data_IF_984045001973
#
_entry.id   IF_984045001973
#
_cell.length_a   1.000
_cell.length_b   1.000
_cell.length_c   1.000
_cell.angle_alpha   90.00
_cell.angle_beta   90.00
_cell.angle_gamma   90.00
#
_symmetry.space_group_name_H-M   'P 1'
#
loop_
_entity.id
_entity.type
_entity.pdbx_description
1 polymer ?
#
# COMPACT_ATOMS: atom_id res chain seq x y z
N UNK A 1 -36.82 77.24 25.51
CA UNK A 1 -37.98 77.15 24.78
C UNK A 1 -36.71 75.82 23.42
N UNK A 2 -37.90 74.57 23.23
CA UNK A 2 -38.17 73.51 22.28
C UNK A 2 -36.49 73.26 21.75
N UNK A 3 -36.20 71.94 20.82
CA UNK A 3 -37.12 70.82 20.99
C UNK A 3 -36.46 69.96 19.98
N UNK A 4 -36.14 68.68 20.10
CA UNK A 4 -35.74 67.23 19.04
C UNK A 4 -34.56 67.74 18.28
N UNK A 5 -33.92 66.67 17.64
CA UNK A 5 -34.48 65.23 17.24
C UNK A 5 -32.89 64.43 17.05
N UNK A 6 -33.30 62.85 17.51
CA UNK A 6 -32.42 61.89 17.49
C UNK A 6 -32.01 61.54 15.79
N UNK A 7 -31.00 60.78 15.14
CA UNK A 7 -30.89 59.27 14.59
C UNK A 7 -29.93 58.82 15.19
N UNK A 8 -29.83 57.18 14.97
CA UNK A 8 -28.85 56.87 15.49
C UNK A 8 -27.87 56.29 14.03
N UNK A 9 -26.80 56.61 14.02
CA UNK A 9 -25.82 55.71 13.33
C UNK A 9 -25.50 54.43 13.04
N UNK A 10 -26.31 53.36 12.10
CA UNK A 10 -26.05 51.72 11.77
C UNK A 10 -24.63 51.40 11.61
N UNK A 11 -24.95 50.24 12.92
CA UNK A 11 -23.60 49.59 12.86
C UNK A 11 -22.43 48.94 11.43
N UNK A 12 -21.73 49.06 11.53
CA UNK A 12 -20.85 48.15 10.17
C UNK A 12 -20.75 46.99 10.97
N UNK A 13 -21.51 45.64 9.98
CA UNK A 13 -21.34 44.24 9.89
C UNK A 13 -19.78 43.74 9.36
N UNK A 14 -19.28 43.30 10.48
CA UNK A 14 -18.35 42.56 10.31
C UNK A 14 -18.36 41.38 8.99
N UNK A 15 -17.23 41.46 8.28
CA UNK A 15 -17.60 40.63 7.15
C UNK A 15 -17.44 39.04 7.74
N UNK A 16 -18.19 38.45 7.86
CA UNK A 16 -17.64 36.78 8.32
C UNK A 16 -16.16 36.47 7.43
N UNK A 17 -15.74 35.99 7.62
CA UNK A 17 -14.75 34.90 7.12
C UNK A 17 -15.19 33.98 6.57
N UNK A 18 -15.66 34.03 5.44
CA UNK A 18 -15.84 32.56 4.73
C UNK A 18 -14.51 31.55 5.76
N UNK A 19 -14.81 30.41 6.17
CA UNK A 19 -13.82 29.84 6.27
C UNK A 19 -12.78 29.04 5.42
N UNK A 20 -11.39 28.86 5.46
CA UNK A 20 -10.45 28.86 4.36
C UNK A 20 -10.63 27.85 4.10
N UNK A 21 -10.77 27.64 2.61
CA UNK A 21 -10.53 25.83 2.32
C UNK A 21 -9.58 24.84 3.20
N UNK A 22 -10.14 24.07 3.31
CA UNK A 22 -8.87 22.95 4.63
C UNK A 22 -8.24 22.04 3.92
N UNK A 23 -8.19 22.08 2.44
CA UNK A 23 -7.30 20.85 1.98
C UNK A 23 -5.88 21.48 2.01
N UNK A 24 -5.46 20.28 2.12
CA UNK A 24 -3.88 20.74 2.32
C UNK A 24 -2.83 19.29 1.28
N UNK A 25 -1.84 19.28 0.36
CA UNK A 25 -1.32 18.62 -0.56
C UNK A 25 -1.16 17.40 0.67
N UNK A 26 -1.02 16.29 0.29
CA UNK A 26 -1.05 14.82 1.02
C UNK A 26 0.57 14.57 0.90
N UNK A 27 0.94 13.98 1.78
CA UNK A 27 2.44 13.32 1.37
C UNK A 27 2.30 12.70 0.15
N UNK A 28 3.78 12.71 -0.38
CA UNK A 28 3.95 12.29 -1.54
C UNK A 28 4.88 10.40 -1.36
N UNK A 29 4.47 9.88 -1.76
CA UNK A 29 5.31 8.66 -2.13
C UNK A 29 5.56 8.53 -3.47
N UNK A 30 6.17 7.37 -3.78
CA UNK A 30 6.41 6.80 -5.16
C UNK A 30 6.65 5.32 -4.95
N UNK A 31 5.44 4.43 -6.12
CA UNK A 31 5.63 3.31 -6.34
C UNK A 31 5.98 3.26 -7.59
N UNK A 32 6.73 2.19 -7.67
CA UNK A 32 8.29 1.71 -9.00
C UNK A 32 7.49 0.53 -9.43
N UNK A 33 7.09 0.03 -10.13
CA UNK A 33 6.72 -1.11 -10.95
C UNK A 33 7.78 -2.06 -11.54
N UNK A 34 8.18 -2.91 -10.89
CA UNK A 34 9.20 -3.78 -11.96
C UNK A 34 8.44 -5.32 -12.31
N UNK A 35 8.06 -5.33 -13.80
CA UNK A 35 6.90 -6.29 -13.97
C UNK A 35 7.65 -7.59 -14.31
N UNK A 36 9.20 -8.23 -13.84
CA UNK A 36 9.23 -9.17 -14.26
C UNK A 36 9.58 -10.01 -13.27
N UNK A 37 9.48 -11.59 -13.56
CA UNK A 37 9.65 -12.86 -12.45
C UNK A 37 10.07 -13.56 -13.20
N UNK A 38 10.70 -14.40 -12.38
CA UNK A 38 11.34 -15.99 -12.60
C UNK A 38 10.25 -16.47 -13.62
N UNK A 39 9.10 -16.69 -12.51
CA UNK A 39 7.69 -17.40 -12.72
C UNK A 39 7.08 -16.94 -12.13
N UNK A 40 5.93 -16.83 -12.78
CA UNK A 40 4.43 -16.23 -12.28
C UNK A 40 3.72 -17.41 -11.44
N UNK A 41 3.30 -16.85 -10.28
CA UNK A 41 3.04 -17.77 -9.50
C UNK A 41 1.15 -18.12 -9.95
N UNK A 42 0.87 -19.39 -9.62
CA UNK A 42 -0.57 -19.40 -9.97
C UNK A 42 -1.48 -18.70 -9.86
N UNK A 43 -2.10 -18.54 -8.55
CA UNK A 43 -2.48 -17.49 -7.71
C UNK A 43 -2.36 -15.97 -8.30
N UNK A 44 -0.63 -15.18 -8.39
CA UNK A 44 -0.77 -14.11 -8.58
C UNK A 44 -1.10 -13.14 -9.81
N UNK A 45 -2.10 -12.03 -8.88
CA UNK A 45 -3.20 -11.48 -10.23
C UNK A 45 -2.04 -10.15 -10.84
N UNK A 46 -1.07 -9.83 -9.91
CA UNK A 46 0.08 -8.65 -10.69
C UNK A 46 0.24 -8.85 -11.81
N UNK A 47 0.30 -7.31 -12.40
CA UNK A 47 0.67 -7.59 -13.82
C UNK A 47 3.01 -7.67 -13.62
N UNK A 48 2.93 -8.92 -13.54
CA UNK A 48 4.01 -9.43 -14.01
C UNK A 48 3.85 -10.39 -14.88
N UNK A 49 5.42 -10.56 -15.63
CA UNK A 49 5.71 -11.29 -16.82
C UNK A 49 6.56 -11.96 -16.54
N UNK A 50 6.77 -13.32 -17.13
CA UNK A 50 8.01 -14.18 -17.37
C UNK A 50 9.53 -13.68 -17.70
N UNK A 51 10.09 -13.35 -17.34
CA UNK A 51 11.90 -12.80 -17.28
C UNK A 51 12.05 -13.71 -18.41
N UNK A 52 13.13 -13.13 -19.39
CA UNK A 52 13.62 -13.33 -20.28
C UNK A 52 15.52 -13.64 -19.77
N UNK A 53 15.64 -14.65 -20.90
CA UNK A 53 17.17 -14.77 -20.43
C UNK A 53 18.24 -13.60 -19.91
N UNK A 54 18.02 -12.27 -20.58
CA UNK A 54 18.30 -10.87 -19.93
C UNK A 54 17.19 -10.46 -19.70
N UNK A 55 17.46 -9.46 -18.42
CA UNK A 55 16.53 -8.41 -18.67
C UNK A 55 17.15 -6.81 -19.14
N UNK A 56 16.11 -5.87 -19.75
CA UNK A 56 16.42 -4.93 -19.90
C UNK A 56 16.45 -3.98 -19.01
N UNK A 57 17.60 -3.94 -18.33
CA UNK A 57 17.49 -2.90 -16.80
C UNK A 57 17.88 -1.97 -17.57
N UNK A 58 18.98 -1.37 -17.69
CA UNK A 58 18.98 -0.25 -18.34
C UNK A 58 17.96 0.64 -19.15
N UNK A 59 17.54 0.09 -20.17
CA UNK A 59 16.65 0.34 -20.75
C UNK A 59 15.09 0.78 -20.37
N UNK A 60 15.05 -0.17 -19.30
CA UNK A 60 13.92 0.26 -18.64
C UNK A 60 13.78 1.30 -17.39
N UNK A 61 15.28 1.32 -16.95
CA UNK A 61 15.57 2.55 -15.97
C UNK A 61 15.42 3.92 -16.80
N UNK A 62 15.87 3.87 -17.80
CA UNK A 62 15.72 5.13 -19.25
C UNK A 62 14.18 5.62 -19.12
N UNK A 63 13.33 4.29 -19.32
CA UNK A 63 12.06 4.82 -19.37
C UNK A 63 11.27 5.33 -18.02
N UNK A 64 11.89 4.68 -16.97
CA UNK A 64 11.23 5.15 -15.75
C UNK A 64 11.23 6.43 -15.16
N UNK A 65 12.81 6.93 -15.61
CA UNK A 65 13.08 8.29 -15.41
C UNK A 65 12.45 9.03 -16.34
N UNK A 66 12.58 8.80 -17.62
CA UNK A 66 11.77 9.54 -18.99
C UNK A 66 10.26 9.99 -18.29
N UNK A 67 9.66 8.88 -17.61
CA UNK A 67 7.97 8.70 -17.49
C UNK A 67 8.05 9.61 -15.83
N UNK A 68 9.04 9.29 -15.05
CA UNK A 68 9.02 10.17 -13.74
C UNK A 68 9.32 12.24 -14.30
N UNK A 69 9.75 11.86 -15.29
CA UNK A 69 9.84 13.82 -15.36
C UNK A 69 8.54 14.19 -16.42
N UNK A 70 7.68 13.30 -16.90
CA UNK A 70 6.60 13.96 -17.26
C UNK A 70 5.99 14.10 -16.21
N UNK A 71 5.89 13.38 -14.92
CA UNK A 71 4.70 13.39 -13.51
C UNK A 71 5.58 14.36 -12.92
N UNK A 72 6.88 15.33 -13.41
CA UNK A 72 7.39 15.83 -12.01
C UNK A 72 6.43 17.29 -12.00
N UNK A 73 5.86 17.54 -12.69
CA UNK A 73 4.75 18.65 -12.54
C UNK A 73 3.64 18.50 -11.53
N UNK A 74 3.34 17.49 -11.03
CA UNK A 74 2.41 16.70 -9.95
C UNK A 74 3.17 16.61 -8.91
N UNK A 75 4.62 16.91 -7.95
CA UNK A 75 5.41 16.86 -7.41
C UNK A 75 4.85 17.87 -6.68
N UNK A 76 5.02 19.65 -6.89
CA UNK A 76 4.46 20.99 -6.30
C UNK A 76 5.39 20.81 -5.09
N UNK A 77 6.51 20.62 -5.43
CA UNK A 77 7.80 20.95 -4.75
C UNK A 77 7.66 20.16 -3.19
N UNK A 78 7.05 19.17 -3.25
CA UNK A 78 7.10 18.36 -2.02
C UNK A 78 8.13 17.07 -2.34
N UNK A 79 8.85 16.74 -1.24
CA UNK A 79 9.61 15.61 -1.22
C UNK A 79 9.04 14.07 -1.00
N UNK A 80 9.81 13.15 -1.18
CA UNK A 80 9.28 11.70 -1.40
C UNK A 80 9.53 11.40 0.31
N UNK A 81 8.68 10.45 1.03
CA UNK A 81 8.25 10.29 2.21
C UNK A 81 8.27 8.88 2.33
N UNK A 82 8.15 8.42 1.01
CA UNK A 82 9.05 6.64 0.69
C UNK A 82 8.36 6.05 -0.48
N UNK A 83 9.15 5.63 -1.05
CA UNK A 83 9.41 4.61 -2.16
C UNK A 83 8.91 3.40 -1.95
N UNK A 84 8.37 2.63 -3.00
CA UNK A 84 8.05 0.81 -2.53
C UNK A 84 8.23 0.52 -4.12
N UNK A 85 9.55 -0.46 -4.20
CA UNK A 85 9.95 -0.94 -5.66
C UNK A 85 8.73 -2.31 -5.04
N UNK A 86 7.34 -2.71 -6.13
CA UNK A 86 6.51 -3.85 -6.49
C UNK A 86 6.98 -4.64 -7.68
N UNK A 87 5.76 -6.00 -7.28
CA UNK A 87 4.99 -6.01 -9.07
C UNK A 87 5.23 -7.03 -9.11
N UNK A 88 6.10 -7.48 -9.92
CA UNK A 88 6.84 -8.66 -10.12
C UNK A 88 7.91 -9.33 -9.43
N UNK A 89 9.18 -8.82 -9.61
CA UNK A 89 10.42 -9.44 -8.21
C UNK A 89 11.25 -8.15 -9.06
N UNK A 90 11.06 -7.07 -7.82
CA UNK A 90 12.32 -6.13 -7.92
C UNK A 90 13.42 -6.08 -8.30
N UNK A 91 13.93 -7.07 -6.93
CA UNK A 91 15.45 -7.65 -6.95
C UNK A 91 15.97 -8.40 -7.84
N UNK A 92 14.97 -8.54 -8.65
CA UNK A 92 15.78 -9.29 -10.27
C UNK A 92 16.91 -8.36 -10.79
N UNK A 93 16.58 -7.10 -10.56
CA UNK A 93 17.24 -5.83 -10.85
C UNK A 93 18.78 -5.71 -10.35
N UNK A 94 19.56 -5.86 -11.27
CA UNK A 94 20.94 -5.32 -10.26
C UNK A 94 21.07 -4.05 -9.48
N UNK A 95 22.17 -4.17 -8.33
CA UNK A 95 21.84 -2.83 -7.26
C UNK A 95 22.51 -1.75 -8.50
N UNK A 96 23.38 -1.73 -9.34
CA UNK A 96 23.90 -0.56 -10.15
C UNK A 96 22.40 -0.07 -11.04
N UNK A 97 21.46 -0.99 -11.43
CA UNK A 97 20.23 -0.63 -12.26
C UNK A 97 19.52 0.41 -11.21
N UNK A 98 19.38 -0.09 -10.08
CA UNK A 98 18.34 0.57 -8.87
C UNK A 98 19.26 2.03 -8.39
N UNK A 99 20.61 1.67 -8.42
CA UNK A 99 21.17 2.72 -7.95
C UNK A 99 21.00 4.01 -8.53
N UNK A 100 21.51 3.97 -10.05
CA UNK A 100 21.12 4.43 -10.72
C UNK A 100 20.07 5.27 -11.14
N UNK A 101 19.01 4.39 -10.82
CA UNK A 101 17.17 4.95 -10.51
C UNK A 101 17.38 5.89 -9.62
N UNK A 102 17.39 5.43 -7.41
CA UNK A 102 17.44 6.17 -7.43
C UNK A 102 18.09 6.87 -7.25
N UNK A 103 19.21 7.44 -7.65
CA UNK A 103 20.07 8.80 -7.67
C UNK A 103 19.35 9.86 -8.78
N UNK A 104 18.27 9.18 -9.82
CA UNK A 104 17.72 9.93 -10.65
C UNK A 104 16.44 9.90 -9.83
N UNK A 105 15.33 9.39 -9.12
CA UNK A 105 14.39 9.70 -8.85
C UNK A 105 14.92 10.85 -7.77
N UNK A 106 15.95 10.97 -6.52
CA UNK A 106 16.04 11.83 -5.92
C UNK A 106 16.76 12.92 -6.60
N UNK A 107 17.54 13.34 -7.87
CA UNK A 107 17.71 14.27 -8.02
C UNK A 107 16.45 15.19 -9.34
N UNK A 108 14.99 14.52 -9.67
CA UNK A 108 14.23 14.78 -10.05
C UNK A 108 12.85 15.18 -8.88
N UNK A 109 12.63 14.79 -7.64
CA UNK A 109 11.99 14.72 -7.09
C UNK A 109 12.57 15.10 -5.54
N UNK A 110 13.87 14.99 -5.02
CA UNK A 110 14.37 14.10 -4.19
C UNK A 110 13.44 13.86 -2.82
N UNK A 111 14.27 13.11 -1.55
CA UNK A 111 13.86 12.61 -0.88
C UNK A 111 13.97 13.15 0.37
N UNK A 112 12.75 12.88 1.60
CA UNK A 112 13.27 13.20 3.00
C UNK A 112 14.07 12.69 3.62
N UNK A 113 14.76 12.92 4.46
CA UNK A 113 15.78 12.68 5.38
C UNK A 113 15.50 11.56 5.95
N UNK A 114 14.44 10.74 6.46
CA UNK A 114 14.44 9.74 6.87
C UNK A 114 13.28 8.89 6.29
N UNK A 115 13.41 9.06 4.71
CA UNK A 115 12.91 8.21 3.61
C UNK A 115 12.96 7.14 4.31
N UNK A 116 11.52 5.84 3.45
CA UNK A 116 11.73 4.48 3.85
C UNK A 116 11.83 4.12 2.43
N UNK A 117 12.16 3.19 2.08
CA UNK A 117 12.68 2.88 0.57
C UNK A 117 12.73 1.29 0.60
N UNK A 118 11.27 0.77 0.48
CA UNK A 118 11.12 -0.95 0.40
C UNK A 118 11.33 -1.80 -1.01
N UNK A 119 12.24 -2.25 -0.59
CA UNK A 119 12.17 -3.07 -2.14
C UNK A 119 11.63 -4.83 -2.05
N UNK A 120 10.91 -5.05 -2.59
CA UNK A 120 10.20 -6.35 -2.80
C UNK A 120 11.15 -7.65 -3.22
N UNK A 121 11.41 -8.73 -2.52
CA UNK A 121 12.38 -9.75 -3.03
C UNK A 121 11.87 -11.62 -2.41
N UNK A 122 12.03 -12.06 -3.82
CA UNK A 122 11.95 -13.38 -3.50
C UNK A 122 13.04 -14.27 -2.62
N UNK A 123 12.71 -15.40 -1.65
CA UNK A 123 13.63 -16.07 -1.17
C UNK A 123 15.12 -17.06 -1.81
N UNK A 124 14.82 -16.34 -3.36
CA UNK A 124 15.70 -17.22 -4.05
C UNK A 124 17.15 -16.79 -4.10
N UNK A 125 18.28 -18.00 -3.99
CA UNK A 125 20.08 -17.35 -3.62
C UNK A 125 20.51 -16.79 -4.36
N UNK A 126 20.01 -15.80 -5.85
CA UNK A 126 20.53 -15.04 -6.72
C UNK A 126 19.66 -14.03 -6.04
N UNK A 127 18.81 -13.37 -5.76
CA UNK A 127 18.47 -12.10 -5.11
C UNK A 127 19.35 -11.85 -3.55
N UNK A 128 19.36 -13.20 -2.58
CA UNK A 128 19.99 -12.95 -1.44
C UNK A 128 21.40 -12.35 -1.39
N UNK A 129 22.04 -13.00 -2.32
CA UNK A 129 24.01 -12.36 -2.54
C UNK A 129 23.54 -10.82 -2.99
N UNK A 130 22.48 -10.19 -3.08
CA UNK A 130 22.58 -8.95 -3.33
C UNK A 130 22.11 -7.66 -2.28
N UNK A 131 21.19 -8.43 -1.59
CA UNK A 131 20.98 -7.58 -0.47
C UNK A 131 21.96 -6.57 0.58
N UNK A 132 23.14 -7.04 0.46
CA UNK A 132 24.27 -5.66 0.95
C UNK A 132 24.20 -4.87 0.36
N UNK A 133 24.59 -5.44 -0.92
CA UNK A 133 24.52 -3.72 -2.18
C UNK A 133 23.60 -3.38 -2.36
N UNK A 134 21.97 -3.51 -2.45
CA UNK A 134 20.90 -2.80 -2.06
C UNK A 134 20.84 -2.33 -0.50
N UNK A 135 21.18 -2.74 0.37
CA UNK A 135 21.57 -1.99 1.65
C UNK A 135 22.47 -0.92 1.67
N UNK A 136 23.43 -0.99 0.44
CA UNK A 136 24.59 0.44 0.51
C UNK A 136 23.75 2.00 -0.14
N UNK A 137 22.98 0.94 -0.95
CA UNK A 137 22.34 2.04 -2.43
C UNK A 137 21.13 2.81 -1.43
N UNK A 138 20.83 2.83 0.17
CA UNK A 138 20.24 3.61 1.24
C UNK A 138 18.57 2.84 0.95
N UNK A 139 18.51 1.53 0.39
CA UNK A 139 17.38 0.52 0.31
C UNK A 139 17.29 0.68 2.39
N UNK A 140 16.44 0.67 2.36
CA UNK A 140 16.18 0.45 4.18
C UNK A 140 15.21 -0.49 4.22
N UNK A 141 14.56 -0.73 4.19
CA UNK A 141 13.74 -2.22 4.02
C UNK A 141 13.36 -3.21 2.91
N UNK A 142 12.95 -4.17 3.08
CA UNK A 142 12.80 -5.72 2.62
C UNK A 142 11.69 -6.54 2.42
N UNK A 143 10.78 -6.65 1.96
CA UNK A 143 9.89 -7.60 2.08
C UNK A 143 9.69 -8.53 0.98
N UNK A 144 10.05 -10.20 1.76
CA UNK A 144 10.08 -11.01 1.39
C UNK A 144 9.09 -12.10 1.22
N UNK A 145 8.74 -12.35 0.06
CA UNK A 145 7.72 -13.53 -0.04
C UNK A 145 8.08 -14.74 0.33
N UNK A 146 7.98 -15.08 1.16
CA UNK A 146 7.79 -16.47 1.83
C UNK A 146 6.93 -17.45 1.66
N UNK A 147 5.57 -16.98 1.78
CA UNK A 147 4.02 -17.46 1.54
C UNK A 147 4.28 -18.37 2.29
N UNK A 148 4.62 -19.65 2.75
CA UNK A 148 4.64 -20.70 3.49
C UNK A 148 6.31 -21.33 3.86
N UNK A 149 6.64 -21.86 4.93
CA UNK A 149 7.77 -22.61 5.44
C UNK A 149 7.83 -24.16 4.89
N UNK A 150 6.41 -24.65 4.46
CA UNK A 150 6.24 -25.90 4.74
C UNK A 150 6.16 -26.26 2.73
N UNK A 151 7.18 -27.01 2.29
CA UNK A 151 7.45 -27.93 1.17
C UNK A 151 5.97 -27.99 0.11
N UNK A 152 4.79 -29.08 0.67
CA UNK A 152 3.85 -29.01 0.27
C UNK A 152 3.30 -28.20 -0.03
N UNK A 153 2.99 -26.82 0.47
CA UNK A 153 2.30 -26.01 0.57
C UNK A 153 2.76 -25.37 -0.49
N UNK A 154 4.34 -25.02 -0.28
CA UNK A 154 5.24 -24.24 -1.50
C UNK A 154 4.74 -24.84 -2.91
N UNK A 155 4.53 -26.23 -3.55
CA UNK A 155 4.45 -26.60 -4.35
C UNK A 155 3.39 -26.55 -5.00
N UNK A 156 2.12 -26.82 -3.89
CA UNK A 156 0.85 -26.05 -4.48
C UNK A 156 0.91 -24.93 -4.68
N UNK A 157 1.47 -23.48 -4.18
CA UNK A 157 1.70 -22.30 -4.45
C UNK A 157 2.50 -21.83 -5.92
N UNK A 158 3.12 -22.86 -6.39
CA UNK A 158 4.32 -23.29 -8.00
C UNK A 158 5.01 -22.68 -7.33
N UNK A 159 5.71 -22.44 -6.01
CA UNK A 159 6.85 -21.34 -5.69
C UNK A 159 7.93 -22.39 -6.16
N UNK A 160 8.83 -21.38 -6.13
CA UNK A 160 10.21 -21.96 -6.88
C UNK A 160 11.17 -22.24 -5.98
N UNK A 161 10.92 -21.64 -4.50
CA UNK A 161 11.71 -21.91 -3.07
C UNK A 161 11.53 -23.15 -2.50
N UNK A 162 12.53 -22.82 -1.48
CA UNK A 162 12.21 -24.08 -0.36
C UNK A 162 11.78 -23.43 1.17
N UNK A 163 11.31 -23.91 1.95
CA UNK A 163 11.31 -23.38 3.14
C UNK A 163 12.80 -23.09 4.47
N UNK A 164 13.76 -23.68 3.92
CA UNK A 164 15.30 -23.53 4.32
C UNK A 164 15.79 -22.53 3.20
N UNK A 165 15.24 -21.84 1.88
CA UNK A 165 15.61 -20.97 1.60
C UNK A 165 15.20 -19.79 1.58
N UNK A 166 14.02 -19.92 2.18
CA UNK A 166 13.21 -18.84 3.22
C UNK A 166 14.15 -18.65 4.63
N UNK A 167 14.24 -19.17 5.28
CA UNK A 167 15.15 -18.89 6.59
C UNK A 167 16.65 -18.22 5.96
N UNK A 168 16.97 -18.65 5.72
CA UNK A 168 18.71 -18.07 4.33
C UNK A 168 18.17 -17.10 4.34
N UNK A 169 17.09 -16.30 3.97
CA UNK A 169 16.73 -15.21 3.25
C UNK A 169 16.40 -14.16 3.99
N UNK A 170 15.73 -14.72 5.42
CA UNK A 170 15.68 -14.22 6.39
C UNK A 170 17.19 -13.52 7.19
N UNK A 171 17.89 -14.64 7.38
CA UNK A 171 19.38 -14.68 8.08
C UNK A 171 19.88 -13.66 6.81
N UNK A 172 20.51 -13.66 5.56
CA UNK A 172 20.90 -12.55 4.95
C UNK A 172 20.24 -11.76 5.31
N UNK A 173 19.38 -10.93 5.25
CA UNK A 173 18.71 -9.76 4.95
C UNK A 173 19.36 -9.35 6.42
N UNK A 174 19.30 -9.99 7.57
CA UNK A 174 19.78 -9.08 8.56
C UNK A 174 21.26 -9.39 8.92
N UNK A 175 22.14 -10.21 8.12
CA UNK A 175 23.23 -9.94 7.79
C UNK A 175 24.04 -9.08 7.20
N UNK A 176 23.27 -8.26 6.49
CA UNK A 176 22.65 -7.58 4.94
C UNK A 176 22.88 -6.18 5.94
N UNK A 177 22.90 -6.35 6.81
CA UNK A 177 22.34 -4.61 7.74
C UNK A 177 20.88 -4.11 7.49
N UNK A 178 19.85 -4.84 7.23
CA UNK A 178 18.06 -4.59 7.28
C UNK A 178 18.36 -4.75 8.99
N UNK A 179 17.72 -3.69 9.15
CA UNK A 179 16.72 -3.80 10.86
C UNK A 179 15.24 -3.86 10.41
N UNK A 180 15.09 -3.53 9.67
CA UNK A 180 13.65 -3.32 8.83
C UNK A 180 13.25 -4.52 7.61
N UNK A 181 12.66 -5.80 8.16
CA UNK A 181 12.17 -6.15 7.17
C UNK A 181 10.73 -6.91 7.08
N UNK A 182 10.28 -7.73 5.95
CA UNK A 182 9.00 -8.38 6.35
C UNK A 182 8.86 -9.17 5.88
N UNK A 183 8.09 -10.46 6.35
CA UNK A 183 7.88 -11.54 5.74
C UNK A 183 6.10 -11.70 5.11
N UNK A 184 6.20 -12.03 3.78
CA UNK A 184 5.11 -11.93 3.38
C UNK A 184 4.70 -13.90 3.55
N UNK A 185 3.83 -13.86 4.54
CA UNK A 185 3.01 -15.18 4.59
C UNK A 185 1.74 -15.49 4.03
N UNK A 186 0.79 -16.91 3.55
CA UNK A 186 -0.28 -17.07 3.35
C UNK A 186 -0.77 -17.96 4.09
N UNK A 187 -2.10 -17.95 4.42
CA UNK A 187 -3.24 -18.62 5.17
C UNK A 187 -4.12 -19.41 4.42
N UNK A 188 -4.96 -20.26 4.72
CA UNK A 188 -6.09 -20.49 4.11
C UNK A 188 -5.76 -21.70 2.71
N UNK A 189 -4.58 -22.01 3.04
CA UNK A 189 -3.49 -22.80 1.42
C UNK A 189 -4.65 -24.05 1.51
N UNK A 190 -3.94 -25.23 0.62
CA UNK A 190 -4.93 -26.09 0.35
C UNK A 190 -4.25 -27.17 0.80
N UNK A 191 -5.13 -27.70 1.77
CA UNK A 191 -5.24 -28.64 3.20
C UNK A 191 -4.54 -28.17 3.77
N UNK A 192 -4.43 -27.02 4.54
CA UNK A 192 -3.58 -26.73 5.19
C UNK A 192 -4.59 -26.80 6.70
N UNK A 193 -3.87 -27.26 7.86
CA UNK A 193 -4.34 -26.81 9.17
C UNK A 193 -4.18 -25.81 9.76
N UNK A 194 -5.02 -25.62 11.55
CA UNK A 194 -4.74 -24.80 12.52
C UNK A 194 -3.10 -24.74 12.18
N UNK A 195 -2.80 -26.10 12.59
CA UNK A 195 -1.53 -25.68 13.65
C UNK A 195 -0.20 -26.01 12.12
N UNK A 196 -0.75 -26.09 11.01
CA UNK A 196 0.39 -26.29 9.87
C UNK A 196 0.41 -24.09 9.78
N UNK A 197 -0.68 -23.50 10.01
CA UNK A 197 -0.88 -21.93 9.59
C UNK A 197 0.06 -21.39 11.13
N UNK A 198 -0.41 -22.07 12.23
CA UNK A 198 0.58 -21.92 13.22
C UNK A 198 2.13 -21.82 13.51
N UNK A 199 2.41 -23.02 12.70
CA UNK A 199 3.81 -23.27 12.24
C UNK A 199 4.51 -22.20 11.17
N UNK A 200 4.10 -22.01 10.61
CA UNK A 200 4.49 -20.97 9.33
C UNK A 200 4.63 -19.81 9.82
N UNK A 201 3.59 -18.98 11.17
CA UNK A 201 3.85 -18.04 11.94
C UNK A 201 5.11 -18.11 12.76
N UNK A 202 4.92 -19.08 13.74
CA UNK A 202 6.19 -19.39 14.43
C UNK A 202 7.29 -19.57 14.02
N UNK A 203 7.78 -19.88 12.53
CA UNK A 203 8.71 -20.25 11.91
C UNK A 203 9.45 -18.77 11.52
N UNK A 204 8.59 -18.26 11.06
CA UNK A 204 8.80 -16.43 10.77
C UNK A 204 9.04 -15.78 11.95
N UNK A 205 8.33 -15.97 13.15
CA UNK A 205 8.24 -14.82 14.52
C UNK A 205 10.35 -15.44 14.95
N UNK A 206 10.72 -16.71 14.73
CA UNK A 206 11.57 -17.02 15.43
C UNK A 206 12.90 -16.33 13.99
N UNK A 207 12.42 -15.97 12.71
CA UNK A 207 13.39 -15.11 12.24
C UNK A 207 13.38 -13.84 12.42
N UNK A 208 13.03 -13.39 13.66
CA UNK A 208 12.53 -11.88 14.31
C UNK A 208 12.40 -10.59 12.77
N UNK A 209 11.91 -10.92 12.32
CA UNK A 209 10.94 -9.19 11.27
C UNK A 209 10.76 -8.52 11.91
N UNK A 210 10.72 -7.60 11.76
CA UNK A 210 10.29 -6.31 12.27
C UNK A 210 9.00 -5.72 11.98
N UNK A 211 8.25 -6.79 10.79
CA UNK A 211 7.24 -6.77 10.12
C UNK A 211 6.48 -7.94 9.63
N UNK A 212 5.05 -8.41 9.80
CA UNK A 212 4.64 -9.14 8.70
C UNK A 212 3.46 -8.89 7.84
N UNK A 213 3.71 -9.52 6.79
CA UNK A 213 2.41 -9.25 5.93
C UNK A 213 1.70 -10.88 5.96
N UNK A 214 0.68 -11.02 6.57
CA UNK A 214 0.08 -12.16 6.78
C UNK A 214 -1.55 -12.22 6.33
N UNK A 215 -1.72 -12.91 5.39
CA UNK A 215 -3.20 -12.64 4.14
C UNK A 215 -3.55 -14.05 4.11
N UNK A 216 -5.06 -13.85 3.82
CA UNK A 216 -5.85 -15.50 3.19
C UNK A 216 -5.40 -15.03 1.78
N UNK A 217 -5.11 -16.98 1.13
CA UNK A 217 -5.22 -17.03 -0.10
C UNK A 217 -6.49 -16.73 -0.84
N UNK A 218 -6.64 -15.25 -1.48
CA UNK A 218 -8.00 -15.24 -2.47
C UNK A 218 -7.49 -15.90 -3.91
N UNK A 219 -9.10 -16.37 -4.10
CA UNK A 219 -9.21 -16.49 -5.48
C UNK A 219 -9.21 -15.58 -6.84
N UNK A 220 -8.28 -14.87 -7.04
CA UNK A 220 -8.35 -13.41 -8.33
C UNK A 220 -8.88 -13.67 -9.46
N UNK A 221 -10.01 -12.84 -10.37
CA UNK A 221 -10.17 -12.90 -11.72
C UNK A 221 -8.74 -13.15 -12.41
N UNK A 222 -8.63 -13.71 -13.38
CA UNK A 222 -7.47 -14.02 -14.71
C UNK A 222 -6.57 -14.60 -14.06
N UNK A 223 -6.56 -15.39 -13.00
CA UNK A 223 -5.14 -16.28 -12.25
C UNK A 223 -5.91 -17.51 -12.67
N UNK A 224 -4.46 -18.60 -12.98
CA UNK A 224 -4.35 -20.11 -13.05
C UNK A 224 -5.81 -20.80 -11.85
N UNK A 225 -5.59 -20.06 -11.07
CA UNK A 225 -6.60 -20.18 -10.06
C UNK A 225 -7.73 -20.16 -9.94
N UNK A 226 -8.30 -19.28 -10.01
CA UNK A 226 -9.33 -18.87 -11.00
C UNK A 226 -10.30 -19.51 -12.08
N UNK A 227 -9.31 -20.26 -12.92
CA UNK A 227 -9.49 -20.91 -13.92
C UNK A 227 -9.90 -22.45 -13.55
N UNK A 228 -9.09 -22.80 -12.90
CA UNK A 228 -8.73 -23.82 -12.03
C UNK A 228 -8.51 -24.19 -10.45
N UNK A 229 -9.43 -23.71 -9.51
CA UNK A 229 -9.27 -23.26 -7.86
C UNK A 229 -9.05 -25.07 -7.79
N UNK A 230 -7.60 -24.67 -6.87
CA UNK A 230 -7.58 -25.38 -5.57
C UNK A 230 -8.72 -25.89 -4.94
N UNK A 231 -9.14 -27.16 -4.23
CA UNK A 231 -10.28 -27.28 -2.87
C UNK A 231 -9.30 -26.15 -1.50
N UNK A 232 -9.85 -25.35 -1.25
CA UNK A 232 -9.40 -24.58 0.32
C UNK A 232 -10.45 -25.15 1.41
N UNK A 233 -9.97 -24.43 2.39
CA UNK A 233 -10.19 -24.98 3.37
C UNK A 233 -11.62 -24.11 3.55
N UNK A 234 -12.63 -24.75 4.23
CA UNK A 234 -14.14 -24.65 4.87
C UNK A 234 -13.87 -23.29 5.47
N UNK A 235 -14.86 -22.23 5.35
CA UNK A 235 -15.01 -21.46 6.31
C UNK A 235 -15.13 -21.11 7.79
N UNK A 236 -15.36 -22.30 8.70
CA UNK A 236 -15.04 -22.41 10.22
C UNK A 236 -13.40 -22.79 10.30
N UNK A 237 -12.92 -23.52 9.43
CA UNK A 237 -11.40 -23.64 9.63
C UNK A 237 -10.82 -22.25 9.37
N UNK A 238 -11.29 -21.81 8.43
CA UNK A 238 -10.37 -20.89 7.97
C UNK A 238 -10.45 -19.30 9.29
N UNK A 239 -11.69 -19.29 9.80
CA UNK A 239 -12.14 -18.46 11.19
C UNK A 239 -11.40 -18.78 12.02
N UNK A 240 -11.21 -20.37 12.36
CA UNK A 240 -10.06 -21.32 13.45
C UNK A 240 -8.50 -20.30 13.18
N UNK A 241 -8.39 -20.57 12.22
CA UNK A 241 -6.31 -20.21 11.62
C UNK A 241 -6.62 -18.90 11.97
N UNK A 242 -7.42 -17.83 11.72
CA UNK A 242 -7.30 -16.43 11.73
C UNK A 242 -7.64 -16.08 13.02
N UNK A 243 -8.34 -16.54 13.57
CA UNK A 243 -8.45 -16.21 15.11
C UNK A 243 -7.20 -16.92 16.28
N UNK A 244 -6.51 -17.76 15.79
CA UNK A 244 -5.55 -18.37 16.50
C UNK A 244 -3.87 -17.74 16.04
N UNK A 245 -4.35 -17.29 15.14
CA UNK A 245 -2.81 -16.53 14.28
C UNK A 245 -2.75 -15.22 14.65
N UNK A 246 -3.86 -14.67 14.79
CA UNK A 246 -4.01 -13.18 15.14
C UNK A 246 -3.57 -13.46 17.23
N UNK A 247 -4.23 -13.97 17.68
CA UNK A 247 -3.78 -14.02 19.14
C UNK A 247 -2.56 -14.37 19.42
N UNK A 248 -1.65 -15.51 18.55
CA UNK A 248 -0.26 -15.43 18.30
C UNK A 248 0.60 -14.32 18.15
N UNK A 249 0.58 -13.95 16.39
CA UNK A 249 0.99 -12.57 16.60
C UNK A 249 1.07 -11.16 17.63
N UNK A 250 -0.16 -10.99 18.35
CA UNK A 250 -0.45 -9.71 19.40
C UNK A 250 0.05 -10.13 20.75
N UNK A 251 0.42 -11.84 20.65
CA UNK A 251 1.54 -12.27 22.05
C UNK A 251 2.48 -12.11 21.66
N UNK A 252 3.47 -12.17 21.03
CA UNK A 252 4.82 -12.28 20.55
C UNK A 252 4.84 -10.82 19.74
N UNK A 253 3.92 -9.65 20.12
CA UNK A 253 4.43 -8.38 20.26
C UNK A 253 4.15 -7.44 18.48
N UNK A 254 3.63 -8.25 17.49
CA UNK A 254 2.91 -7.72 16.64
C UNK A 254 1.51 -7.36 16.71
N UNK A 255 1.31 -6.06 16.02
CA UNK A 255 -0.07 -5.64 16.18
C UNK A 255 -0.21 -5.19 14.66
N UNK A 256 -1.51 -5.92 14.49
CA UNK A 256 -2.28 -5.65 13.10
C UNK A 256 -3.05 -4.02 13.53
N UNK A 257 -1.94 -3.56 12.44
CA UNK A 257 -2.07 -1.82 12.00
C UNK A 257 -3.37 -1.73 10.75
N UNK A 258 -3.32 -2.96 9.93
CA UNK A 258 -4.18 -3.17 8.97
C UNK A 258 -4.43 -4.41 8.47
N UNK A 259 -5.61 -4.38 7.16
CA UNK A 259 -6.06 -5.92 6.58
C UNK A 259 -4.96 -6.70 7.02
N UNK A 260 -3.91 -6.81 6.66
CA UNK A 260 -3.01 -7.77 6.26
C UNK A 260 -1.33 -7.35 7.27
N UNK A 261 -1.33 -6.46 7.15
CA UNK A 261 -0.03 -6.23 8.37
C UNK A 261 -0.24 -5.91 9.55
N UNK A 262 1.04 -6.75 10.47
CA UNK A 262 1.40 -6.76 11.46
C UNK A 262 2.76 -6.18 11.80
N UNK A 263 2.28 -5.46 12.72
CA UNK A 263 4.22 -4.37 12.83
C UNK A 263 4.86 -4.82 14.38
N UNK A 264 6.28 -4.47 15.08
CA UNK A 264 5.99 -4.24 16.19
C UNK A 264 5.94 -2.77 15.71
N UNK A 265 5.80 -2.31 17.03
CA UNK A 265 5.97 -0.30 17.49
C UNK A 265 6.67 -0.32 16.82
N UNK A 266 6.48 0.97 15.75
CA UNK A 266 7.26 1.66 15.57
C UNK A 266 7.87 1.44 13.76
N UNK A 267 7.11 0.34 13.24
CA UNK A 267 7.61 -0.63 12.59
C UNK A 267 6.60 -0.67 11.10
N UNK A 268 5.59 -0.13 11.59
CA UNK A 268 4.65 -0.16 9.96
C UNK A 268 4.80 0.32 8.85
N UNK A 269 4.88 -0.03 7.70
CA UNK A 269 4.94 0.62 6.91
C UNK A 269 4.74 2.02 6.16
N UNK A 270 5.76 2.59 6.10
CA UNK A 270 5.27 4.07 5.90
C UNK A 270 4.87 3.83 4.31
N UNK A 271 4.91 3.58 3.02
CA UNK A 271 4.00 3.38 2.03
C UNK A 271 3.18 3.27 2.30
N UNK A 272 2.92 2.05 3.02
CA UNK A 272 1.28 1.10 3.49
C UNK A 272 0.45 2.58 3.69
N UNK A 273 0.86 2.88 5.16
CA UNK A 273 0.20 3.86 5.82
C UNK A 273 -0.10 5.15 4.88
N UNK A 274 1.29 5.81 4.04
CA UNK A 274 0.49 7.05 2.94
C UNK A 274 -0.76 6.46 1.91
N UNK A 275 -0.78 5.11 1.59
CA UNK A 275 -1.68 4.65 0.91
C UNK A 275 -3.43 4.86 1.66
N UNK A 276 -3.21 4.26 2.99
CA UNK A 276 -4.20 4.02 3.74
C UNK A 276 -4.92 5.04 4.27
N UNK A 277 -4.16 6.21 4.30
CA UNK A 277 -4.44 7.75 5.12
C UNK A 277 -4.99 8.66 3.83
N UNK A 278 -4.58 8.08 2.69
CA UNK A 278 -5.60 8.79 1.19
C UNK A 278 -4.29 9.71 0.73
N UNK A 279 -3.13 9.55 0.89
CA UNK A 279 -2.06 10.23 0.54
C UNK A 279 -1.79 10.09 -1.04
N UNK A 280 -0.98 11.22 -1.25
CA UNK A 280 -0.14 11.01 -2.92
C UNK A 280 0.75 9.82 -3.36
N UNK A 281 0.58 9.57 -4.53
CA UNK A 281 1.65 8.26 -4.70
C UNK A 281 1.68 8.61 -6.30
N UNK A 282 3.22 8.88 -6.76
CA UNK A 282 3.36 9.04 -8.12
C UNK A 282 3.78 7.67 -8.24
N UNK A 283 3.16 6.79 -10.11
CA UNK A 283 3.33 5.56 -10.03
C UNK A 283 3.78 5.51 -11.40
N UNK A 284 5.30 4.58 -11.64
CA UNK A 284 5.96 4.57 -13.07
C UNK A 284 6.23 3.36 -13.07
N UNK A 285 6.76 3.06 -14.58
CA UNK A 285 6.63 1.67 -14.90
C UNK A 285 5.28 0.50 -15.23
N UNK A 286 5.55 -0.72 -16.18
CA UNK A 286 4.60 -0.76 -16.70
C UNK A 286 3.31 -1.32 -15.84
N UNK A 287 2.11 -0.55 -16.36
CA UNK A 287 0.75 -1.02 -15.27
C UNK A 287 1.05 -0.10 -13.81
N UNK A 288 1.74 -0.10 -13.73
CA UNK A 288 1.87 1.04 -12.46
C UNK A 288 0.73 2.31 -12.04
N UNK A 289 0.07 2.82 -11.29
CA UNK A 289 -1.00 3.49 -10.80
C UNK A 289 -0.61 4.94 -10.56
N UNK A 290 -1.09 5.51 -9.70
CA UNK A 290 -1.04 6.82 -9.47
C UNK A 290 -2.21 7.70 -8.71
N UNK A 291 -2.11 8.25 -7.29
CA UNK A 291 -3.14 8.95 -6.97
C UNK A 291 -2.61 10.19 -6.75
N UNK A 292 -2.72 11.33 -7.51
CA UNK A 292 -2.37 13.08 -7.51
C UNK A 292 -3.12 13.76 -7.07
N UNK A 293 -3.13 14.08 -6.00
CA UNK A 293 -4.12 15.62 -5.60
C UNK A 293 -3.16 17.33 -6.12
N UNK A 294 -3.69 18.13 -6.87
CA UNK A 294 -3.27 19.58 -7.25
C UNK A 294 -3.72 20.40 -6.23
N UNK A 295 -2.86 21.59 -5.81
CA UNK A 295 -3.18 22.45 -4.96
C UNK A 295 -4.45 23.05 -4.99
N UNK A 296 -5.11 22.95 -6.25
CA UNK A 296 -6.61 23.68 -5.81
C UNK A 296 -8.04 22.81 -5.76
N UNK A 297 -7.34 21.26 -4.73
CA UNK A 297 -7.75 20.42 -4.46
C UNK A 297 -8.65 18.76 -5.30
N UNK A 298 -7.97 19.40 -6.38
CA UNK A 298 -8.13 18.31 -7.54
C UNK A 298 -7.37 16.99 -7.40
N UNK A 299 -8.37 16.39 -7.34
CA UNK A 299 -7.65 14.64 -6.87
C UNK A 299 -7.72 13.73 -8.54
N UNK A 300 -6.73 13.34 -9.34
CA UNK A 300 -6.81 12.92 -10.37
C UNK A 300 -5.74 10.70 -9.72
N UNK A 301 -6.78 10.17 -10.69
CA UNK A 301 -6.02 8.60 -10.68
C UNK A 301 -6.00 8.57 -12.05
N UNK A 302 -4.33 7.52 -12.50
CA UNK A 302 -3.81 7.57 -13.66
C UNK A 302 -3.26 6.55 -13.48
N UNK A 303 -3.24 5.97 -14.80
CA UNK A 303 -2.27 4.62 -14.74
C UNK A 303 -1.51 4.44 -16.15
N UNK A 304 -0.65 3.68 -16.32
CA UNK A 304 0.40 3.70 -17.03
C UNK A 304 0.39 2.28 -18.45
N UNK A 305 1.26 2.20 -19.24
CA UNK A 305 0.87 1.31 -20.38
C UNK A 305 1.11 -0.31 -19.69
N UNK A 306 0.26 -1.07 -19.75
CA UNK A 306 0.27 -2.45 -19.00
C UNK A 306 1.60 -2.94 -19.36
N UNK A 307 1.86 -3.53 -20.52
CA UNK A 307 2.73 -4.48 -21.14
C UNK A 307 4.13 -3.69 -21.34
N UNK A 308 5.32 -4.02 -20.30
CA UNK A 308 6.34 -3.93 -20.47
C UNK A 308 7.28 -3.52 -21.91
N UNK A 309 6.58 -4.53 -23.17
CA UNK A 309 7.23 -4.43 -24.73
C UNK A 309 6.44 -2.65 -25.01
N UNK A 310 4.99 -2.17 -24.56
CA UNK A 310 4.42 -1.09 -24.83
C UNK A 310 4.73 -0.03 -24.25
N UNK A 311 5.46 0.11 -22.61
CA UNK A 311 6.15 0.69 -22.00
C UNK A 311 7.37 1.35 -22.23
N UNK A 312 8.19 0.48 -23.05
CA UNK A 312 9.62 0.36 -23.92
C UNK A 312 9.37 1.07 -24.47
N UNK A 313 8.26 1.19 -25.71
CA UNK A 313 8.22 1.69 -27.08
C UNK A 313 8.26 3.11 -27.00
N UNK A 314 9.42 3.70 -27.72
CA UNK A 314 9.62 5.14 -27.25
C UNK A 314 8.24 6.01 -28.41
N UNK A 315 7.33 5.20 -29.31
CA UNK A 315 6.46 6.24 -29.89
C UNK A 315 5.14 5.80 -29.23
N UNK A 316 5.40 5.11 -28.23
CA UNK A 316 3.87 5.20 -27.04
C UNK A 316 4.20 6.11 -25.96
N UNK A 317 2.91 6.61 -25.50
CA UNK A 317 2.72 6.97 -24.60
C UNK A 317 2.67 6.27 -23.00
N UNK A 318 3.63 7.05 -21.96
CA UNK A 318 3.20 5.93 -20.76
C UNK A 318 1.99 5.88 -20.21
N UNK A 319 1.56 7.26 -19.73
CA UNK A 319 -0.28 7.17 -19.21
C UNK A 319 -0.99 6.68 -20.47
N UNK A 320 -1.60 5.40 -20.11
CA UNK A 320 -2.56 4.66 -20.55
C UNK A 320 -4.02 5.54 -20.45
N UNK A 321 -4.22 6.05 -19.62
CA UNK A 321 -5.60 6.63 -19.27
C UNK A 321 -4.97 7.51 -17.87
N UNK A 322 -6.29 8.01 -17.40
CA UNK A 322 -6.39 9.26 -16.33
C UNK A 322 -7.93 9.36 -16.08
N UNK A 323 -8.47 9.68 -14.66
CA UNK A 323 -9.91 9.88 -14.35
C UNK A 323 -10.02 10.90 -12.78
N UNK A 324 -10.34 11.94 -13.26
CA UNK A 324 -10.43 12.85 -12.19
C UNK A 324 -12.02 12.45 -11.13
N UNK A 325 -11.22 12.66 -10.26
CA UNK A 325 -12.40 12.06 -8.56
C UNK A 325 -13.44 13.19 -8.48
N UNK A 326 -15.06 13.17 -8.93
CA UNK A 326 -15.85 14.09 -8.53
C UNK A 326 -15.65 14.11 -6.77
N UNK A 327 -16.74 15.31 -6.62
CA UNK A 327 -16.92 15.71 -5.32
C UNK A 327 -17.37 14.14 -4.64
N UNK A 328 -18.70 13.30 -5.32
CA UNK A 328 -19.46 12.75 -4.66
C UNK A 328 -19.12 11.41 -4.42
N UNK A 329 -17.67 11.40 -5.29
CA UNK A 329 -16.73 10.39 -5.00
C UNK A 329 -16.03 9.76 -3.73
N UNK A 330 -15.67 11.38 -3.84
CA UNK A 330 -14.28 11.32 -2.45
C UNK A 330 -14.87 10.73 -1.08
N UNK A 331 -16.07 10.84 -0.18
CA UNK A 331 -16.42 9.85 0.69
C UNK A 331 -16.35 8.75 0.99
N UNK A 332 -16.24 7.88 -0.43
CA UNK A 332 -16.01 6.69 -0.13
C UNK A 332 -15.19 5.59 -0.61
N UNK A 333 -14.11 6.81 -1.66
CA UNK A 333 -12.97 6.84 -2.18
C UNK A 333 -11.98 6.75 -0.58
N UNK A 334 -12.11 8.21 -0.04
CA UNK A 334 -11.43 8.64 1.33
C UNK A 334 -11.83 7.09 2.53
N UNK A 335 -12.72 6.86 2.70
CA UNK A 335 -13.21 6.14 4.00
C UNK A 335 -12.98 4.41 3.61
N UNK A 336 -13.22 4.09 1.97
CA UNK A 336 -12.33 2.88 1.57
C UNK A 336 -10.94 2.85 2.12
N UNK A 337 -10.26 3.70 2.24
CA UNK A 337 -8.73 3.36 2.52
C UNK A 337 -8.68 3.70 4.34
N UNK A 338 -8.74 4.16 4.88
CA UNK A 338 -8.94 4.90 6.33
C UNK A 338 -9.41 3.98 7.12
N UNK A 339 -10.71 3.26 7.08
CA UNK A 339 -11.17 2.55 7.51
C UNK A 339 -10.55 1.10 7.16
N UNK A 340 -9.78 0.97 6.59
CA UNK A 340 -8.54 -0.39 6.70
C UNK A 340 -7.79 -0.33 7.64
N UNK A 341 -7.72 0.92 8.60
CA UNK A 341 -6.29 0.88 9.74
C UNK A 341 -7.16 0.69 10.85
N UNK A 342 -6.50 -0.13 11.63
CA UNK A 342 -7.08 -0.75 12.73
C UNK A 342 -7.56 0.27 13.67
N UNK A 343 -6.64 1.64 13.72
CA UNK A 343 -6.85 2.68 14.74
C UNK A 343 -7.87 3.06 13.49
N UNK A 344 -8.13 3.60 13.02
CA UNK A 344 -8.71 4.12 11.76
C UNK A 344 -7.80 5.47 11.65
N UNK A 345 -8.71 7.06 11.60
CA UNK A 345 -7.94 8.35 11.45
C UNK A 345 -9.00 9.35 12.30
N UNK A 346 -7.78 10.45 12.30
CA UNK A 346 -8.52 11.65 13.06
C UNK A 346 -9.87 12.19 11.93
N UNK A 347 -10.99 12.35 12.49
CA UNK A 347 -12.21 12.81 11.49
C UNK A 347 -11.52 14.21 10.69
N UNK A 348 -10.69 15.49 11.64
CA UNK A 348 -10.20 16.09 10.55
C UNK A 348 -9.13 15.64 9.00
N UNK A 349 -8.66 14.81 9.03
CA UNK A 349 -8.25 14.81 7.96
C UNK A 349 -8.72 14.07 6.84
N UNK A 350 -10.42 13.89 7.10
CA UNK A 350 -11.17 13.96 5.86
C UNK A 350 -11.09 15.55 4.87
N UNK A 351 -11.65 16.50 5.84
CA UNK A 351 -11.44 17.77 5.13
C UNK A 351 -10.38 18.38 4.67
N UNK A 352 -9.16 17.64 5.31
CA UNK A 352 -7.72 17.94 4.54
C UNK A 352 -7.28 17.58 3.27
N UNK A 353 -8.02 16.16 3.43
CA UNK A 353 -7.56 15.26 1.52
C UNK A 353 -8.55 15.37 0.96
N UNK A 354 -9.52 16.08 1.24
CA UNK A 354 -10.83 16.11 -0.12
C UNK A 354 -11.13 17.38 0.15
N UNK A 355 -10.72 18.20 0.99
CA UNK A 355 -11.36 19.75 0.72
C UNK A 355 -12.88 20.06 0.73
N UNK A 356 -13.36 18.69 1.31
CA UNK A 356 -14.88 18.46 1.44
C UNK A 356 -15.06 18.49 3.19
N UNK A 357 -16.36 19.47 3.96
CA UNK A 357 -16.61 19.56 4.80
C UNK A 357 -17.12 18.03 5.30
N UNK A 358 -16.53 18.05 6.95
CA UNK A 358 -17.22 16.97 7.40
C UNK A 358 -18.37 16.75 7.70
N UNK A 359 -19.03 17.59 7.75
CA UNK A 359 -21.06 17.63 7.93
C UNK A 359 -21.42 16.79 6.25
N UNK A 360 -20.25 16.53 5.23
CA UNK A 360 -21.15 15.94 4.08
C UNK A 360 -20.88 13.84 4.59
N UNK A 361 -20.32 14.03 5.77
CA UNK A 361 -20.36 12.45 6.01
C UNK A 361 -21.54 12.47 6.90
N UNK A 362 -22.02 13.29 7.35
CA UNK A 362 -23.09 13.10 8.57
C UNK A 362 -24.22 12.29 8.73
N UNK A 363 -25.02 12.25 7.18
CA UNK A 363 -25.93 10.96 7.46
C UNK A 363 -25.45 9.77 7.34
N UNK A 364 -24.76 9.58 6.50
CA UNK A 364 -24.13 8.10 6.38
C UNK A 364 -23.16 7.63 7.63
N UNK A 365 -22.86 8.84 8.10
CA UNK A 365 -22.00 8.17 9.61
C UNK A 365 -23.28 7.60 10.35
N UNK A 366 -24.35 8.86 10.99
CA UNK A 366 -24.88 8.09 11.99
C UNK A 366 -25.91 7.03 11.35
N UNK A 367 -25.90 6.72 10.08
CA UNK A 367 -26.78 5.15 10.06
C UNK A 367 -25.39 4.26 10.41
N UNK A 368 -24.19 4.19 10.08
CA UNK A 368 -23.25 3.03 10.16
C UNK A 368 -22.70 3.12 12.08
N UNK A 369 -22.74 4.58 12.58
CA UNK A 369 -22.95 4.44 14.09
C UNK A 369 -24.23 3.92 15.11
N UNK A 370 -25.22 3.74 14.25
CA UNK A 370 -26.31 3.11 14.76
C UNK A 370 -26.73 1.71 14.62
N UNK A 371 -26.22 1.28 13.23
CA UNK A 371 -25.58 -0.32 13.07
C UNK A 371 -24.13 -0.33 13.69
N UNK A 372 -23.73 0.08 14.55
CA UNK A 372 -22.09 -0.24 15.54
C UNK A 372 -21.37 -0.88 14.45
N UNK A 373 -21.12 -0.63 13.13
CA UNK A 373 -20.31 -1.12 12.19
C UNK A 373 -19.24 0.41 12.65
N UNK A 374 -19.52 1.80 12.83
CA UNK A 374 -18.34 2.71 13.20
C UNK A 374 -18.52 3.17 14.56
N UNK A 375 -17.33 3.96 14.83
CA UNK A 375 -17.03 4.05 16.40
C UNK A 375 -18.14 5.59 16.31
N UNK A 376 -18.63 5.65 17.72
CA UNK A 376 -19.48 6.54 17.76
C UNK A 376 -18.57 8.01 18.25
N UNK A 377 -17.39 8.17 17.81
CA UNK A 377 -16.60 9.21 18.55
C UNK A 377 -16.29 10.58 17.36
N UNK A 378 -17.03 11.64 17.31
CA UNK A 378 -17.08 12.39 17.09
C UNK A 378 -15.95 13.11 16.45
N UNK A 379 -14.32 13.03 17.12
CA UNK A 379 -12.92 13.04 16.44
C UNK A 379 -12.21 12.01 15.40
N UNK A 380 -13.01 10.57 15.30
CA UNK A 380 -12.10 9.87 14.90
C UNK A 380 -13.16 9.20 13.56
N UNK A 381 -12.33 8.88 12.70
CA UNK A 381 -13.87 7.61 11.28
C UNK A 381 -12.86 6.19 11.84
N UNK A 382 -12.89 5.29 12.23
CA UNK A 382 -12.46 4.35 13.16
C UNK A 382 -13.58 3.09 12.92
N UNK A 383 -13.52 2.00 12.08
CA UNK A 383 -14.56 1.05 12.42
C UNK A 383 -14.39 0.45 13.46
N UNK A 384 -15.77 0.07 13.89
CA UNK A 384 -15.49 -1.14 15.25
C UNK A 384 -14.94 -2.49 15.01
N UNK A 385 -14.75 -3.32 15.85
CA UNK A 385 -14.43 -4.57 15.32
C UNK A 385 -15.77 -5.53 14.94
N UNK A 386 -16.53 -5.17 14.97
CA UNK A 386 -17.66 -5.40 13.49
C UNK A 386 -17.83 -4.89 12.55
N UNK A 387 -17.66 -3.70 11.95
CA UNK A 387 -17.40 -2.81 11.14
C UNK A 387 -15.85 -2.97 10.30
N UNK A 388 -15.07 -3.82 11.04
CA UNK A 388 -13.69 -4.41 10.13
C UNK A 388 -14.13 -5.14 9.61
N UNK A 389 -14.75 -6.24 10.27
CA UNK A 389 -15.24 -7.69 9.76
C UNK A 389 -16.31 -7.90 8.62
N UNK A 390 -17.30 -6.67 8.65
CA UNK A 390 -18.29 -6.20 7.81
C UNK A 390 -18.22 -4.94 6.75
N UNK A 391 -16.72 -4.29 6.31
CA UNK A 391 -16.36 -3.63 6.32
C UNK A 391 -16.76 -2.62 4.55
N UNK A 392 -17.21 -3.98 4.47
CA UNK A 392 -17.94 -3.48 2.59
C UNK A 392 -18.98 -3.02 3.14
N UNK A 393 -19.97 -4.02 3.92
CA UNK A 393 -21.45 -2.77 4.67
C UNK A 393 -21.45 -1.86 5.43
N UNK A 394 -20.49 -1.69 5.56
CA UNK A 394 -20.23 -0.43 6.18
C UNK A 394 -19.88 0.62 5.38
N UNK A 395 -18.81 0.22 4.33
CA UNK A 395 -18.38 1.43 3.00
C UNK A 395 -19.98 1.81 2.30
N UNK A 396 -20.54 0.73 1.75
CA UNK A 396 -21.82 0.98 1.75
C UNK A 396 -22.58 2.27 1.67
N UNK A 397 -22.73 2.64 2.74
CA UNK A 397 -23.47 3.60 3.33
C UNK A 397 -22.57 5.13 2.89
N UNK A 398 -21.89 5.16 2.30
CA UNK A 398 -20.81 6.52 1.54
C UNK A 398 -20.84 6.03 0.10
N UNK A 399 -21.49 5.16 -0.46
CA UNK A 399 -21.39 5.66 -1.78
C UNK A 399 -22.53 6.65 -1.85
N UNK A 400 -22.46 7.00 -3.49
CA UNK A 400 -23.12 7.97 -4.09
C UNK A 400 -24.80 7.88 -4.32
#
# INVERSE_FOLDING_TARGET
MKAASHKPQASSKSGLQLGACSFELPPLAAYIHIPWCVRKCPYCDFNSHAAGPELPEEAYVDALLADLDTDAGHVHGRRLTSIFFGGGTPSLFSARALGRLLEGVERLVGFADDIEITLEANPGTFEQAKFRDYRALGINRLSIGVQSFQGDKLVALGRIHDGDEAVRAADMARAAGFDNFNLDLMHGLPGQSVEDALSDLRTAIDQAPTHLSWYQLTMEPNTVFWSQPPELPEDDLLWDIQEAGQALLAAEGYAQYEVSAYAQAGRAARHNLNYWTFGDFLGIGAGAHAKLSAPDGRIVRTWKTRLPKDYLDPAKPFQAGERALDAEELPFEFLMNVLRLTDGVPAELFERRTGLPLASLATARREAETRKLLTADPARLVATREGQLFLNDLLQHFLP
#
